data_IF_830372157594
#
_entry.id   IF_830372157594
#
_cell.length_a   1.000
_cell.length_b   1.000
_cell.length_c   1.000
_cell.angle_alpha   90.00
_cell.angle_beta   90.00
_cell.angle_gamma   90.00
#
_symmetry.space_group_name_H-M   'P 1'
#
loop_
_entity.id
_entity.type
_entity.pdbx_description
1 polymer ?
#
# COMPACT_ATOMS: atom_id res chain seq x y z
N UNK A 1 -16.19 22.44 -5.12
CA UNK A 1 -14.88 22.71 -5.16
C UNK A 1 -14.32 21.59 -4.14
N UNK A 2 -14.99 21.95 -2.91
CA UNK A 2 -14.74 20.50 -1.96
C UNK A 2 -14.51 18.88 -2.29
N UNK A 3 -15.89 18.59 -2.84
CA UNK A 3 -15.78 17.45 -3.87
C UNK A 3 -14.55 16.79 -4.32
N UNK A 4 -13.44 17.46 -4.84
CA UNK A 4 -12.69 17.05 -5.84
C UNK A 4 -11.70 16.76 -5.36
N UNK A 5 -10.90 17.14 -3.96
CA UNK A 5 -10.33 16.35 -2.99
C UNK A 5 -10.47 15.15 -2.55
N UNK A 6 -11.29 14.89 -2.68
CA UNK A 6 -12.11 13.31 -2.05
C UNK A 6 -11.96 12.47 -2.84
N UNK A 7 -12.40 12.60 -4.34
CA UNK A 7 -12.44 12.03 -5.32
C UNK A 7 -10.52 11.19 -6.05
N UNK A 8 -9.52 12.45 -4.96
CA UNK A 8 -8.29 11.82 -5.54
C UNK A 8 -7.27 11.07 -4.33
N UNK A 9 -8.09 11.56 -2.95
CA UNK A 9 -8.24 10.59 -2.08
C UNK A 9 -8.37 9.40 -1.91
N UNK A 10 -9.82 9.39 -2.47
CA UNK A 10 -10.48 7.73 -2.34
C UNK A 10 -9.71 6.65 -3.42
N UNK A 11 -8.96 7.24 -4.02
CA UNK A 11 -8.00 6.19 -4.93
C UNK A 11 -6.93 5.91 -4.71
N UNK A 12 -6.06 7.07 -4.07
CA UNK A 12 -4.76 6.41 -2.97
C UNK A 12 -5.56 5.72 -1.97
N UNK A 13 -6.57 5.64 -1.25
CA UNK A 13 -7.38 5.08 -0.50
C UNK A 13 -7.85 3.73 -0.86
N UNK A 14 -8.20 3.54 -2.09
CA UNK A 14 -8.83 2.43 -2.51
C UNK A 14 -7.94 1.48 -3.24
N UNK A 15 -6.54 2.01 -3.63
CA UNK A 15 -5.27 1.19 -3.97
C UNK A 15 -4.46 0.57 -2.80
N UNK A 16 -5.05 0.97 -1.58
CA UNK A 16 -4.18 0.69 -0.06
C UNK A 16 -5.53 -0.38 0.08
N UNK A 17 -6.32 -0.43 0.04
CA UNK A 17 -7.23 -1.44 0.18
C UNK A 17 -7.11 -2.68 -0.75
N UNK A 18 -6.36 -2.69 -1.76
CA UNK A 18 -6.34 -4.19 -2.05
C UNK A 18 -5.36 -5.32 -0.65
N UNK A 19 -6.58 -5.61 -0.39
CA UNK A 19 -6.03 -6.81 1.23
C UNK A 19 -4.95 -7.73 0.55
N UNK A 20 -3.68 -7.29 0.57
CA UNK A 20 -2.58 -7.91 1.11
C UNK A 20 -2.53 -9.61 0.25
N UNK A 21 -2.25 -9.26 -0.58
CA UNK A 21 -1.54 -10.20 -0.98
C UNK A 21 -0.08 -10.24 -1.08
N UNK A 22 0.30 -9.82 0.50
CA UNK A 22 1.83 -10.50 1.16
C UNK A 22 1.60 -9.45 2.72
N UNK A 23 1.16 -11.24 3.37
CA UNK A 23 2.41 -11.03 4.74
C UNK A 23 2.26 -12.58 4.74
N UNK A 24 3.26 -13.23 5.45
CA UNK A 24 3.15 -14.50 5.82
C UNK A 24 2.85 -13.78 7.40
N UNK A 25 1.77 -13.37 8.09
CA UNK A 25 1.07 -13.71 8.84
C UNK A 25 0.95 -15.23 9.02
N UNK A 26 1.35 -16.16 9.66
CA UNK A 26 1.37 -17.59 10.84
C UNK A 26 -0.36 -17.52 10.25
N UNK A 27 -0.84 -18.72 9.63
CA UNK A 27 -2.06 -18.68 9.32
C UNK A 27 -3.04 -18.01 10.31
N UNK A 28 -3.86 -16.82 10.38
CA UNK A 28 -4.52 -16.84 11.28
C UNK A 28 -5.70 -17.59 11.07
N UNK A 29 -5.91 -18.40 12.56
CA UNK A 29 -7.06 -19.32 12.32
C UNK A 29 -8.15 -19.52 11.49
N UNK A 30 -7.75 -20.30 10.34
CA UNK A 30 -8.91 -20.11 9.21
C UNK A 30 -10.11 -19.71 9.78
N UNK A 31 -10.93 -18.81 9.61
CA UNK A 31 -12.65 -18.88 9.32
C UNK A 31 -12.86 -19.44 8.65
N UNK A 32 -13.06 -20.83 8.97
CA UNK A 32 -13.81 -22.21 8.10
C UNK A 32 -15.41 -21.36 7.39
N UNK A 33 -15.40 -20.38 6.76
CA UNK A 33 -16.60 -20.40 5.66
C UNK A 33 -15.54 -21.08 4.15
N UNK A 34 -16.44 -22.42 4.38
CA UNK A 34 -16.39 -23.38 3.18
C UNK A 34 -16.42 -22.28 2.23
N UNK A 35 -15.07 -22.14 1.58
CA UNK A 35 -14.61 -21.40 0.33
C UNK A 35 -15.68 -22.21 -0.99
N UNK A 36 -16.47 -21.96 -1.55
CA UNK A 36 -16.78 -22.70 -2.79
C UNK A 36 -15.98 -22.50 -4.50
N UNK A 37 -15.02 -23.54 -4.18
CA UNK A 37 -14.07 -23.34 -5.09
C UNK A 37 -14.23 -24.45 -6.03
N UNK A 38 -14.65 -24.09 -7.51
CA UNK A 38 -14.32 -25.38 -8.73
C UNK A 38 -13.44 -25.49 -8.81
N UNK A 39 -13.36 -27.07 -9.15
CA UNK A 39 -12.32 -27.76 -9.19
C UNK A 39 -11.74 -27.38 -10.63
N UNK A 40 -12.80 -27.34 -11.75
CA UNK A 40 -11.41 -26.87 -13.15
C UNK A 40 -10.75 -25.71 -12.57
N UNK A 41 -11.31 -24.52 -12.45
CA UNK A 41 -10.60 -23.24 -11.54
C UNK A 41 -9.55 -23.20 -10.72
N UNK A 42 -9.33 -24.42 -9.66
CA UNK A 42 -8.37 -24.38 -9.33
C UNK A 42 -7.28 -25.21 -9.67
N UNK A 43 -7.49 -26.45 -10.39
CA UNK A 43 -6.61 -26.67 -11.10
C UNK A 43 -6.18 -25.52 -12.45
N UNK A 44 -6.55 -25.12 -12.58
CA UNK A 44 -6.09 -24.06 -13.95
C UNK A 44 -5.06 -22.86 -12.81
N UNK A 45 -5.47 -22.54 -11.93
CA UNK A 45 -4.57 -21.82 -11.06
C UNK A 45 -3.36 -22.79 -10.55
N UNK A 46 -3.21 -23.68 -9.97
CA UNK A 46 -2.49 -24.54 -9.89
C UNK A 46 -1.72 -24.99 -11.47
N UNK A 47 -1.81 -25.27 -12.45
CA UNK A 47 -1.04 -25.21 -13.44
C UNK A 47 -0.34 -23.76 -13.69
N UNK A 48 -1.50 -22.68 -13.94
CA UNK A 48 -0.48 -21.40 -13.36
C UNK A 48 0.48 -21.64 -12.23
N UNK A 49 0.49 -21.71 -11.62
CA UNK A 49 1.58 -21.48 -10.34
C UNK A 49 2.73 -22.68 -10.45
N UNK A 50 2.50 -23.72 -11.31
CA UNK A 50 3.25 -24.86 -11.25
C UNK A 50 4.29 -24.49 -12.66
N UNK A 51 3.71 -23.58 -13.84
CA UNK A 51 4.07 -23.22 -14.80
C UNK A 51 5.49 -21.57 -14.63
N UNK A 52 4.79 -20.51 -14.00
CA UNK A 52 5.49 -19.57 -13.34
C UNK A 52 7.01 -20.33 -12.31
N UNK A 53 6.32 -20.83 -11.70
CA UNK A 53 7.66 -21.49 -10.42
C UNK A 53 8.57 -22.29 -11.34
N UNK A 54 8.16 -22.74 -12.09
CA UNK A 54 9.51 -23.77 -13.05
C UNK A 54 10.44 -22.82 -13.64
N UNK A 55 9.75 -21.74 -14.13
CA UNK A 55 10.38 -20.73 -15.15
C UNK A 55 11.53 -19.58 -14.42
N UNK A 56 12.67 -19.67 -14.85
CA UNK A 56 13.70 -19.09 -14.42
C UNK A 56 14.03 -17.52 -14.36
N UNK A 57 13.29 -17.35 -15.87
CA UNK A 57 13.26 -16.22 -16.10
C UNK A 57 11.69 -15.47 -16.56
N UNK A 58 11.22 -14.51 -16.40
CA UNK A 58 10.37 -14.09 -17.40
C UNK A 58 10.34 -12.58 -17.86
N UNK A 59 9.72 -12.25 -19.08
CA UNK A 59 9.65 -10.60 -19.64
C UNK A 59 8.28 -10.71 -19.48
N UNK A 60 7.51 -9.57 -19.47
CA UNK A 60 5.94 -9.16 -19.59
C UNK A 60 5.97 -7.68 -19.76
N UNK A 61 5.03 -7.19 -20.67
CA UNK A 61 4.52 -6.33 -20.62
C UNK A 61 2.91 -5.67 -20.26
N UNK A 62 3.06 -4.75 -19.33
CA UNK A 62 1.73 -4.52 -18.55
C UNK A 62 1.00 -3.33 -19.03
N UNK A 63 -0.32 -2.91 -19.24
CA UNK A 63 -1.08 -2.09 -18.98
C UNK A 63 -2.14 -2.25 -18.16
N UNK A 64 -2.31 -0.89 -17.29
CA UNK A 64 -2.92 -0.66 -16.48
C UNK A 64 -4.05 0.68 -16.90
N UNK A 65 -5.56 0.34 -17.15
CA UNK A 65 -6.64 1.03 -17.18
C UNK A 65 -7.74 1.23 -15.99
N UNK A 66 -7.65 2.71 -15.58
CA UNK A 66 -8.08 2.86 -14.25
C UNK A 66 -9.32 3.57 -14.66
N UNK A 67 -10.99 3.27 -14.43
CA UNK A 67 -11.97 3.98 -14.86
C UNK A 67 -12.68 4.41 -13.84
N UNK A 68 -12.98 5.42 -13.98
CA UNK A 68 -14.13 6.44 -12.44
C UNK A 68 -15.14 7.04 -13.17
N UNK A 69 -16.16 6.75 -13.19
CA UNK A 69 -17.32 7.41 -13.18
C UNK A 69 -17.95 7.58 -12.00
N UNK A 70 -18.20 8.68 -11.54
CA UNK A 70 -18.69 9.28 -10.10
C UNK A 70 -19.97 10.39 -10.51
N UNK A 71 -21.30 9.78 -10.02
CA UNK A 71 -22.17 10.84 -10.69
C UNK A 71 -22.44 12.67 -10.37
N UNK A 72 -22.31 13.46 -10.90
CA UNK A 72 -22.19 14.56 -10.88
C UNK A 72 -20.51 14.86 -10.69
N UNK A 73 -19.36 13.98 -10.82
CA UNK A 73 -18.10 14.22 -11.28
C UNK A 73 -18.11 14.03 -12.87
N UNK A 74 -16.65 14.52 -12.79
CA UNK A 74 -16.04 14.29 -14.33
C UNK A 74 -15.62 12.85 -14.60
N UNK A 75 -16.02 11.97 -15.47
CA UNK A 75 -15.40 10.79 -15.75
C UNK A 75 -14.04 10.56 -15.76
N UNK A 76 -12.87 10.22 -15.11
CA UNK A 76 -11.57 9.68 -15.07
C UNK A 76 -11.12 8.71 -15.85
N UNK A 77 -10.39 8.99 -16.77
CA UNK A 77 -9.88 7.69 -16.93
C UNK A 77 -7.56 7.68 -17.03
N UNK A 78 -7.32 7.10 -16.12
CA UNK A 78 -5.64 6.63 -16.45
C UNK A 78 -5.49 5.63 -16.92
N UNK A 79 -3.96 5.72 -17.59
CA UNK A 79 -3.14 4.58 -17.94
C UNK A 79 -2.01 4.78 -17.11
N UNK A 80 -1.55 2.92 -17.15
CA UNK A 80 0.07 3.30 -16.95
C UNK A 80 0.32 2.06 -17.83
N UNK A 81 1.61 1.80 -18.31
CA UNK A 81 2.87 1.14 -18.87
C UNK A 81 3.53 0.84 -17.87
N UNK A 82 4.06 -0.36 -17.93
CA UNK A 82 5.01 -0.95 -17.43
C UNK A 82 5.58 -2.31 -18.30
N UNK A 83 6.65 -2.65 -17.76
CA UNK A 83 7.42 -3.62 -18.48
C UNK A 83 7.87 -4.64 -17.15
N UNK A 84 8.62 -5.57 -17.35
CA UNK A 84 8.42 -6.46 -15.86
C UNK A 84 9.33 -7.05 -16.39
N UNK A 85 11.11 -7.20 -16.36
CA UNK A 85 11.58 -8.77 -15.76
C UNK A 85 12.02 -8.89 -14.77
N UNK A 86 11.84 -10.21 -14.84
CA UNK A 86 12.44 -10.97 -12.97
C UNK A 86 13.59 -12.32 -14.13
N UNK A 87 14.30 -12.79 -12.59
CA UNK A 87 15.42 -13.73 -13.03
C UNK A 87 15.44 -13.87 -11.68
N UNK A 88 14.97 -15.82 -11.37
CA UNK A 88 15.52 -16.11 -9.90
C UNK A 88 17.37 -16.44 -10.13
N UNK A 89 17.40 -15.97 -8.50
CA UNK A 89 16.78 -16.27 -7.58
C UNK A 89 15.81 -15.11 -6.95
N UNK A 90 16.66 -13.77 -7.53
CA UNK A 90 16.30 -12.28 -6.81
C UNK A 90 16.68 -11.57 -8.02
N UNK A 91 16.62 -11.32 -9.10
CA UNK A 91 16.60 -10.23 -9.71
C UNK A 91 15.29 -9.42 -10.49
N UNK A 92 15.75 -8.65 -10.48
CA UNK A 92 14.31 -7.54 -11.04
C UNK A 92 14.21 -6.90 -11.51
N UNK A 93 13.68 -6.40 -12.97
CA UNK A 93 13.66 -4.92 -13.31
C UNK A 93 12.12 -4.54 -13.90
N UNK A 94 11.48 -3.91 -12.96
CA UNK A 94 10.24 -3.25 -13.04
C UNK A 94 10.36 -1.67 -13.76
N UNK A 95 9.70 -1.26 -14.88
CA UNK A 95 10.26 0.27 -15.29
C UNK A 95 8.69 0.25 -15.50
N UNK A 96 8.30 1.26 -15.02
CA UNK A 96 6.97 2.54 -15.56
C UNK A 96 7.09 3.64 -16.26
N UNK A 97 6.85 3.79 -17.75
CA UNK A 97 6.72 4.46 -18.58
C UNK A 97 5.91 5.44 -18.56
N UNK A 98 5.20 4.88 -18.41
CA UNK A 98 3.46 6.09 -18.17
C UNK A 98 3.15 6.26 -17.12
N UNK A 99 2.84 6.76 -16.18
CA UNK A 99 2.17 6.89 -14.75
C UNK A 99 1.40 8.35 -14.86
N UNK A 100 0.34 8.34 -13.63
CA UNK A 100 0.00 9.71 -13.70
C UNK A 100 1.02 10.91 -12.88
N UNK A 101 1.68 9.57 -11.90
CA UNK A 101 3.21 10.32 -11.15
C UNK A 101 4.50 10.36 -11.39
N UNK A 102 4.39 10.46 -12.87
CA UNK A 102 5.76 10.31 -14.19
C UNK A 102 6.26 8.92 -13.71
N UNK A 103 7.38 8.84 -14.91
CA UNK A 103 8.47 7.47 -14.61
C UNK A 103 8.63 6.83 -13.44
N UNK A 104 8.96 5.93 -13.72
CA UNK A 104 9.85 5.01 -11.91
C UNK A 104 10.57 3.89 -12.36
N UNK A 105 10.98 3.54 -12.16
CA UNK A 105 12.03 2.08 -11.80
C UNK A 105 12.19 1.75 -10.66
N UNK A 106 12.23 0.01 -10.55
CA UNK A 106 12.60 -0.56 -9.41
C UNK A 106 13.67 -1.79 -9.87
N UNK A 107 15.00 -1.68 -9.78
CA UNK A 107 15.46 -2.61 -10.36
C UNK A 107 16.77 -3.39 -9.06
N UNK A 108 16.48 -4.72 -9.02
CA UNK A 108 17.27 -5.45 -8.00
C UNK A 108 18.82 -6.35 -8.95
N UNK A 109 19.86 -6.04 -8.83
CA UNK A 109 20.71 -6.96 -9.55
C UNK A 109 21.32 -8.05 -8.87
N UNK A 110 20.25 -8.33 -7.64
CA UNK A 110 20.49 -9.73 -6.65
C UNK A 110 21.54 -9.44 -5.82
N UNK A 111 21.92 -7.90 -5.55
CA UNK A 111 22.60 -7.67 -4.43
C UNK A 111 22.30 -6.33 -3.75
N UNK A 112 21.65 -5.41 -4.55
CA UNK A 112 21.28 -4.31 -4.92
C UNK A 112 19.86 -4.08 -5.34
N UNK A 113 18.99 -3.11 -4.75
CA UNK A 113 17.80 -2.90 -5.23
C UNK A 113 18.06 -1.41 -5.21
N UNK A 114 17.86 -0.64 -6.13
CA UNK A 114 17.24 0.72 -6.72
C UNK A 114 16.21 0.81 -7.18
N UNK A 115 15.16 2.23 -6.41
CA UNK A 115 13.99 2.79 -6.56
C UNK A 115 14.13 4.04 -7.26
N UNK A 116 14.10 4.30 -8.48
CA UNK A 116 13.95 5.35 -8.74
C UNK A 116 13.01 6.25 -9.40
N UNK A 117 12.43 7.55 -8.75
CA UNK A 117 11.27 8.65 -9.29
C UNK A 117 12.03 9.04 -9.96
N UNK A 118 11.47 9.26 -11.31
CA UNK A 118 12.33 10.34 -12.32
C UNK A 118 12.27 11.27 -12.05
N UNK A 119 10.20 11.86 -11.99
CA UNK A 119 9.76 13.36 -11.51
C UNK A 119 10.58 14.16 -10.33
N UNK A 120 11.17 13.38 -9.71
CA UNK A 120 11.20 13.58 -7.97
C UNK A 120 12.57 14.30 -8.38
N UNK A 121 13.62 13.24 -9.73
CA UNK A 121 14.97 13.08 -9.35
C UNK A 121 15.60 12.63 -8.09
N UNK A 122 15.21 11.63 -8.05
CA UNK A 122 15.77 10.89 -6.59
C UNK A 122 15.61 9.10 -6.48
N UNK A 123 16.47 8.47 -5.83
CA UNK A 123 16.89 6.85 -6.06
C UNK A 123 16.96 6.84 -4.38
N UNK A 124 16.25 5.20 -4.27
CA UNK A 124 16.73 4.95 -2.83
C UNK A 124 17.84 3.43 -3.18
N UNK A 125 18.20 3.16 -2.18
CA UNK A 125 19.40 2.29 -2.42
C UNK A 125 18.88 0.93 -0.92
N UNK A 126 19.07 -0.76 -1.55
CA UNK A 126 18.21 -1.11 -0.35
C UNK A 126 19.33 -2.41 -0.98
N UNK A 127 19.59 -2.95 0.10
CA UNK A 127 20.08 -4.62 0.14
C UNK A 127 18.43 -5.51 -0.62
N UNK A 128 19.47 -6.34 -1.64
CA UNK A 128 18.41 -7.01 -2.24
C UNK A 128 18.45 -8.17 -1.61
N UNK A 129 16.84 -8.80 -1.00
CA UNK A 129 16.68 -9.70 -0.56
C UNK A 129 17.28 -11.48 -1.37
N UNK A 130 17.10 -12.77 -0.46
CA UNK A 130 17.82 -13.64 -1.06
C UNK A 130 16.84 -14.16 -2.39
N UNK A 131 16.00 -13.75 -2.35
CA UNK A 131 14.68 -14.68 -3.12
C UNK A 131 13.69 -13.63 -3.83
N UNK A 132 13.15 -14.01 -5.20
CA UNK A 132 11.65 -13.13 -5.49
C UNK A 132 10.55 -13.06 -4.35
N UNK A 133 10.25 -14.56 -3.22
CA UNK A 133 9.37 -14.43 -2.64
C UNK A 133 9.93 -13.08 -1.22
N UNK A 134 10.68 -12.94 -0.94
CA UNK A 134 10.98 -12.29 0.10
C UNK A 134 11.15 -10.32 -0.73
N UNK A 135 11.34 -10.68 -1.83
CA UNK A 135 11.90 -9.09 -2.20
C UNK A 135 10.36 -9.18 -2.94
N UNK A 136 9.10 -9.84 -3.49
CA UNK A 136 7.77 -9.76 -3.22
C UNK A 136 7.03 -8.96 -2.26
N UNK A 137 7.24 -9.84 -1.17
CA UNK A 137 6.63 -9.75 0.11
C UNK A 137 7.04 -8.73 1.00
N UNK A 138 8.38 -8.07 0.98
CA UNK A 138 8.79 -7.23 2.09
C UNK A 138 9.33 -6.05 1.55
N UNK A 139 9.64 -5.61 0.01
CA UNK A 139 10.18 -4.71 -0.02
C UNK A 139 8.83 -3.66 -0.78
N UNK A 140 9.30 -2.29 0.54
CA UNK A 140 8.28 -1.55 0.94
C UNK A 140 8.13 -0.89 -0.70
N UNK A 141 8.56 -0.29 -1.39
CA UNK A 141 7.95 0.39 -2.61
C UNK A 141 7.26 -0.62 -3.48
N UNK A 142 7.87 -2.26 -3.82
CA UNK A 142 7.15 -2.93 -4.66
C UNK A 142 6.15 -3.14 -4.38
N UNK A 143 5.71 -3.53 -3.18
CA UNK A 143 4.14 -3.26 -2.92
C UNK A 143 3.17 -2.35 -3.25
N UNK A 144 3.49 -1.10 -3.43
CA UNK A 144 2.90 0.02 -3.85
C UNK A 144 3.04 0.62 -4.99
N UNK A 145 3.82 -0.15 -6.05
CA UNK A 145 4.06 -0.10 -7.62
C UNK A 145 3.64 -1.04 -7.93
N UNK A 146 3.11 -2.38 -8.08
CA UNK A 146 2.53 -3.47 -8.19
C UNK A 146 1.37 -3.73 -7.69
N UNK A 147 0.64 -3.13 -6.91
CA UNK A 147 -1.04 -3.53 -6.38
C UNK A 147 -1.66 -2.92 -7.14
N UNK A 148 -1.49 -2.35 -8.26
CA UNK A 148 -2.25 -2.30 -9.48
C UNK A 148 -1.82 -3.12 -10.43
N UNK A 149 -1.40 -4.16 -10.34
CA UNK A 149 -1.06 -4.84 -11.20
C UNK A 149 -1.41 -5.50 -11.64
N UNK A 150 -2.27 -6.39 -10.68
CA UNK A 150 -3.30 -7.75 -10.35
C UNK A 150 -2.38 -8.91 -9.69
N UNK A 151 -3.18 -9.91 -9.50
CA UNK A 151 -1.57 -11.07 -9.41
C UNK A 151 -0.84 -11.44 -9.94
N UNK A 152 0.32 -10.41 -10.46
CA UNK A 152 1.61 -10.20 -11.05
C UNK A 152 2.18 -10.92 -10.24
N UNK A 153 2.77 -10.37 -8.58
CA UNK A 153 3.56 -10.41 -8.05
C UNK A 153 3.22 -11.85 -7.13
N UNK A 154 1.72 -12.38 -7.72
CA UNK A 154 1.68 -14.03 -6.61
C UNK A 154 2.31 -14.59 -7.48
N UNK A 155 2.12 -15.03 -8.86
CA UNK A 155 2.40 -15.90 -9.95
C UNK A 155 3.86 -16.01 -9.38
N UNK A 156 4.87 -15.12 -9.44
CA UNK A 156 6.30 -15.19 -9.16
C UNK A 156 6.58 -16.15 -7.52
N UNK A 157 5.65 -15.95 -6.67
CA UNK A 157 5.24 -16.76 -5.16
C UNK A 157 6.33 -18.03 -5.19
N UNK A 158 6.18 -18.42 -3.89
CA UNK A 158 6.59 -19.94 -3.54
C UNK A 158 5.17 -21.05 -3.40
N UNK A 159 4.19 -20.08 -3.42
CA UNK A 159 3.19 -20.76 -3.88
C UNK A 159 1.60 -20.10 -3.98
N UNK A 160 1.85 -19.77 -5.51
CA UNK A 160 0.91 -18.68 -5.96
C UNK A 160 -0.24 -18.94 -6.05
N UNK A 161 -0.61 -20.14 -6.15
CA UNK A 161 -2.28 -21.04 -5.63
C UNK A 161 -2.53 -20.36 -4.94
N UNK A 162 -1.95 -20.77 -3.70
CA UNK A 162 -2.73 -20.40 -2.46
C UNK A 162 -2.27 -18.72 -1.85
N UNK A 163 -1.89 -18.22 -2.25
CA UNK A 163 -1.55 -16.66 -2.54
C UNK A 163 -3.32 -15.95 -3.12
N UNK A 164 -2.74 -16.78 -4.63
CA UNK A 164 -4.51 -16.14 -5.66
C UNK A 164 -5.61 -16.42 -4.99
N UNK A 165 -6.01 -17.91 -3.94
CA UNK A 165 -6.48 -18.01 -2.89
C UNK A 165 -6.90 -17.37 -1.68
N UNK A 166 -6.28 -16.65 -1.41
CA UNK A 166 -6.25 -15.80 0.14
C UNK A 166 -7.35 -15.19 0.14
N UNK A 167 -8.64 -15.24 0.83
CA UNK A 167 -9.68 -14.30 0.71
C UNK A 167 -10.65 -14.75 0.03
N UNK A 168 -10.29 -15.61 -0.73
CA UNK A 168 -11.45 -16.17 -1.77
C UNK A 168 -12.93 -16.88 -1.33
N UNK A 169 -14.16 -16.05 -1.02
CA UNK A 169 -14.98 -16.72 -0.71
C UNK A 169 -15.60 -17.93 -2.01
N UNK A 170 -15.40 -17.50 -2.85
CA UNK A 170 -15.87 -18.60 -4.11
C UNK A 170 -15.27 -18.39 -5.52
N UNK A 171 -14.41 -19.22 -6.05
CA UNK A 171 -14.06 -18.95 -7.62
C UNK A 171 -14.91 -20.14 -8.40
N UNK A 172 -15.02 -19.28 -9.66
CA UNK A 172 -15.90 -20.36 -10.93
C UNK A 172 -15.39 -20.24 -12.29
N UNK A 173 -14.88 -20.91 -13.37
CA UNK A 173 -14.85 -20.78 -14.69
C UNK A 173 -16.13 -20.17 -14.82
N UNK A 174 -15.94 -18.96 -16.43
CA UNK A 174 -17.02 -18.20 -16.23
C UNK A 174 -17.14 -19.03 -17.86
N UNK A 175 -16.40 -19.16 -18.34
CA UNK A 175 -16.23 -19.82 -20.26
C UNK A 175 -14.64 -19.50 -20.43
N UNK A 176 -14.85 -19.55 -22.07
CA UNK A 176 -13.38 -19.46 -22.91
C UNK A 176 -13.94 -18.16 -23.05
N UNK A 177 -13.20 -16.92 -23.48
CA UNK A 177 -13.08 -15.83 -24.14
C UNK A 177 -11.94 -15.07 -25.27
N UNK A 178 -12.03 -14.24 -25.85
CA UNK A 178 -10.58 -14.29 -26.83
C UNK A 178 -10.31 -12.86 -25.49
N UNK A 179 -9.25 -12.39 -26.07
CA UNK A 179 -8.26 -11.43 -25.01
C UNK A 179 -7.89 -11.07 -26.34
N UNK A 180 -7.41 -9.92 -26.65
CA UNK A 180 -6.40 -9.26 -28.14
C UNK A 180 -5.79 -10.56 -28.64
N UNK A 181 -6.77 -11.42 -29.50
CA UNK A 181 -6.97 -12.77 -30.54
C UNK A 181 -6.07 -13.69 -29.67
N UNK A 182 -6.07 -14.06 -28.19
CA UNK A 182 -5.93 -14.83 -27.33
C UNK A 182 -6.77 -15.64 -26.92
N UNK A 183 -6.81 -16.80 -26.81
CA UNK A 183 -7.81 -17.89 -25.99
C UNK A 183 -7.52 -17.77 -24.56
N UNK A 184 -8.19 -17.42 -23.79
CA UNK A 184 -7.91 -17.32 -22.39
C UNK A 184 -9.61 -18.09 -21.89
N UNK A 185 -9.65 -18.85 -20.58
CA UNK A 185 -10.26 -19.05 -20.09
C UNK A 185 -10.59 -18.15 -19.03
N UNK A 186 -11.82 -17.92 -18.36
CA UNK A 186 -11.95 -16.81 -17.67
C UNK A 186 -12.47 -17.09 -16.27
N UNK A 187 -11.48 -17.23 -15.00
CA UNK A 187 -12.11 -16.93 -14.08
C UNK A 187 -13.05 -16.08 -13.55
N UNK A 188 -13.82 -16.50 -12.50
CA UNK A 188 -14.37 -15.51 -11.72
C UNK A 188 -14.29 -15.66 -10.63
N UNK A 189 -13.63 -14.53 -9.39
CA UNK A 189 -13.51 -14.88 -8.09
C UNK A 189 -14.19 -13.64 -6.88
N UNK A 190 -14.52 -14.11 -5.74
CA UNK A 190 -15.51 -13.14 -4.99
C UNK A 190 -14.68 -13.37 -3.74
N UNK A 191 -14.75 -12.16 -2.83
CA UNK A 191 -13.96 -11.86 -2.32
C UNK A 191 -14.88 -10.98 -0.91
N UNK A 192 -15.09 -10.97 0.21
CA UNK A 192 -15.61 -9.82 1.38
C UNK A 192 -15.50 -8.40 0.69
N UNK A 193 -14.45 -7.54 0.09
CA UNK A 193 -14.71 -6.52 -0.26
C UNK A 193 -14.14 -6.39 -1.60
N UNK A 194 -13.87 -7.74 -2.48
CA UNK A 194 -13.51 -7.26 -3.96
C UNK A 194 -13.84 -8.23 -4.57
N UNK A 195 -14.82 -7.98 -5.69
CA UNK A 195 -14.77 -9.11 -6.89
C UNK A 195 -13.97 -8.77 -8.29
N UNK A 196 -13.39 -10.03 -8.75
CA UNK A 196 -12.82 -9.93 -9.61
C UNK A 196 -12.89 -11.00 -10.81
N UNK A 197 -12.31 -10.83 -11.64
CA UNK A 197 -12.30 -11.39 -13.13
C UNK A 197 -10.60 -11.83 -13.48
N UNK A 198 -10.27 -13.12 -13.94
CA UNK A 198 -8.63 -13.41 -14.07
C UNK A 198 -8.95 -13.94 -15.66
N UNK A 199 -8.19 -13.72 -16.85
CA UNK A 199 -8.08 -14.31 -17.61
C UNK A 199 -6.62 -14.91 -18.29
N UNK A 200 -6.57 -16.64 -18.16
CA UNK A 200 -5.69 -17.13 -18.46
C UNK A 200 -5.42 -17.95 -19.66
N UNK A 201 -4.41 -17.97 -20.46
CA UNK A 201 -4.37 -18.06 -21.63
C UNK A 201 -4.47 -19.64 -21.66
N UNK A 202 -5.38 -20.01 -22.67
CA UNK A 202 -5.72 -21.46 -22.60
C UNK A 202 -4.67 -22.07 -23.12
N UNK A 203 -3.69 -22.31 -23.64
CA UNK A 203 -2.88 -23.37 -24.77
C UNK A 203 -2.12 -23.76 -23.24
N UNK A 204 -1.08 -24.56 -24.00
CA UNK A 204 0.24 -25.40 -23.02
C UNK A 204 0.56 -24.40 -22.10
N UNK A 205 1.51 -23.42 -22.66
CA UNK A 205 1.67 -21.87 -21.52
C UNK A 205 0.72 -21.19 -21.27
N UNK A 206 0.51 -21.36 -19.66
CA UNK A 206 -0.89 -21.04 -18.99
C UNK A 206 -0.07 -19.55 -18.49
N UNK A 207 -0.36 -18.46 -19.08
CA UNK A 207 -0.04 -17.14 -18.62
C UNK A 207 -0.90 -16.27 -18.88
N UNK A 208 -0.78 -15.49 -17.72
CA UNK A 208 -2.18 -14.06 -17.45
C UNK A 208 -2.30 -13.22 -18.45
N UNK A 209 -3.39 -12.91 -18.83
CA UNK A 209 -3.68 -12.10 -20.28
C UNK A 209 -4.29 -11.09 -19.71
N UNK A 210 -5.59 -11.06 -18.68
CA UNK A 210 -6.21 -9.60 -18.55
C UNK A 210 -6.65 -10.05 -17.11
N UNK A 211 -6.56 -9.00 -16.55
CA UNK A 211 -6.83 -8.90 -14.98
C UNK A 211 -7.93 -7.90 -14.78
N UNK A 212 -9.41 -7.67 -13.97
CA UNK A 212 -10.04 -7.11 -13.73
C UNK A 212 -10.49 -7.11 -12.43
N UNK A 213 -10.87 -5.51 -11.43
CA UNK A 213 -12.09 -5.78 -10.45
C UNK A 213 -12.16 -4.54 -10.28
N UNK A 214 -13.02 -4.12 -9.22
CA UNK A 214 -13.81 -3.34 -8.64
C UNK A 214 -13.58 -3.02 -7.53
N UNK A 215 -12.74 -1.81 -6.81
CA UNK A 215 -12.93 -1.64 -5.62
C UNK A 215 -13.92 -0.98 -4.75
N UNK A 216 -15.29 -0.77 -5.46
CA UNK A 216 -16.61 -0.17 -5.54
C UNK A 216 -16.45 -1.23 -4.23
N UNK A 217 -16.85 -2.36 -3.71
CA UNK A 217 -17.52 -3.63 -3.04
C UNK A 217 -17.19 -2.81 -1.52
N UNK A 218 -15.60 -3.31 -1.36
CA UNK A 218 -15.11 -2.56 0.08
C UNK A 218 -15.08 -0.97 0.31
N UNK A 219 -15.24 -0.09 -0.66
CA UNK A 219 -15.38 1.00 -0.98
C UNK A 219 -17.32 1.60 -0.10
N UNK A 220 -17.61 0.99 -0.29
CA UNK A 220 -19.31 0.65 0.05
C UNK A 220 -19.37 0.03 1.72
N UNK A 221 -18.67 -0.87 1.39
CA UNK A 221 -18.98 -1.57 3.18
C UNK A 221 -18.38 -0.44 4.19
N UNK A 222 -17.22 0.12 3.43
CA UNK A 222 -16.54 1.40 4.43
C UNK A 222 -16.73 2.65 5.11
N UNK A 223 -17.37 3.23 3.81
CA UNK A 223 -17.98 4.72 3.51
C UNK A 223 -18.75 4.99 4.83
N UNK A 224 -19.24 6.46 5.18
CA UNK A 224 -20.25 6.73 5.43
C UNK A 224 -21.22 7.12 4.64
N UNK A 225 -22.43 7.23 5.21
CA UNK A 225 -23.82 6.89 4.67
C UNK A 225 -24.14 7.60 3.35
N UNK A 226 -23.91 9.21 3.73
CA UNK A 226 -23.98 9.86 2.54
C UNK A 226 -22.75 9.69 1.40
N UNK A 227 -21.53 9.24 1.65
CA UNK A 227 -20.98 8.70 0.09
C UNK A 227 -21.52 7.43 -0.44
N UNK A 228 -21.93 6.52 0.86
CA UNK A 228 -22.33 5.26 0.10
C UNK A 228 -23.84 5.71 -1.11
N UNK A 229 -24.47 6.84 -1.19
CA UNK A 229 -25.62 6.90 -1.99
C UNK A 229 -25.08 7.61 -3.36
N UNK A 230 -23.60 7.95 -3.03
CA UNK A 230 -23.04 8.36 -4.22
C UNK A 230 -22.40 7.20 -4.78
N UNK A 231 -21.90 6.38 -4.63
CA UNK A 231 -20.81 5.48 -4.74
C UNK A 231 -22.02 4.10 -5.16
N UNK A 232 -22.75 4.16 -5.08
CA UNK A 232 -23.35 3.30 -5.38
C UNK A 232 -24.24 3.10 -6.72
N UNK A 233 -23.95 4.38 -7.35
CA UNK A 233 -23.89 4.86 -8.72
C UNK A 233 -23.21 5.23 -9.24
N UNK A 234 -21.74 4.74 -9.02
CA UNK A 234 -20.56 5.28 -9.47
C UNK A 234 -19.85 4.02 -9.93
N UNK A 235 -19.41 3.84 -11.18
CA UNK A 235 -18.80 2.80 -11.89
C UNK A 235 -17.54 2.80 -11.57
N UNK A 236 -16.23 2.22 -10.83
CA UNK A 236 -15.07 2.11 -10.71
C UNK A 236 -13.95 0.14 -11.45
N UNK A 237 -13.30 0.70 -12.19
CA UNK A 237 -12.89 -0.42 -13.46
C UNK A 237 -11.79 -0.02 -13.38
N UNK A 238 -10.39 -1.47 -12.58
CA UNK A 238 -9.42 -1.31 -13.31
C UNK A 238 -9.10 -2.74 -14.18
N UNK A 239 -9.00 -2.28 -15.19
CA UNK A 239 -7.96 -2.90 -15.71
C UNK A 239 -6.57 -3.27 -16.16
N UNK A 240 -5.96 -4.61 -16.42
CA UNK A 240 -4.74 -4.47 -16.21
C UNK A 240 -4.70 -5.73 -17.34
N UNK A 241 -3.41 -5.64 -18.81
CA UNK A 241 -3.10 -6.81 -19.77
C UNK A 241 -1.59 -7.18 -19.44
N UNK A 242 -1.80 -8.14 -19.95
CA UNK A 242 -0.41 -9.12 -19.45
C UNK A 242 0.11 -9.25 -21.43
N UNK A 243 0.96 -8.58 -21.78
CA UNK A 243 1.21 -9.24 -23.00
C UNK A 243 2.46 -9.08 -23.39
N UNK A 244 2.90 -9.86 -24.57
CA UNK A 244 4.56 -9.87 -24.73
C UNK A 244 5.20 -10.51 -24.44
N UNK A 245 4.41 -11.85 -23.40
CA UNK A 245 5.37 -12.80 -22.19
C UNK A 245 6.15 -13.32 -23.19
N UNK A 246 7.68 -13.39 -22.29
CA UNK A 246 8.84 -14.68 -22.66
C UNK A 246 9.05 -15.04 -21.72
N UNK A 247 9.75 -16.57 -22.04
CA UNK A 247 9.58 -16.60 -20.28
C UNK A 247 11.68 -17.76 -20.84
N UNK A 248 12.13 -17.60 -20.09
CA UNK A 248 13.79 -18.51 -20.07
C UNK A 248 14.39 -18.00 -21.01
N UNK A 249 14.21 -16.68 -21.94
CA UNK A 249 14.82 -15.93 -22.96
C UNK A 249 16.19 -15.72 -22.20
N UNK A 250 17.32 -15.35 -23.51
CA UNK A 250 18.39 -14.85 -23.04
C UNK A 250 18.03 -13.29 -22.33
N UNK A 251 18.99 -12.88 -21.45
CA UNK A 251 18.32 -11.45 -20.93
C UNK A 251 19.55 -10.23 -21.56
N UNK A 252 18.53 -9.27 -21.80
CA UNK A 252 19.73 -8.60 -22.85
C UNK A 252 20.41 -8.04 -21.36
N UNK A 253 22.05 -7.50 -21.95
CA UNK A 253 22.76 -6.79 -21.26
C UNK A 253 22.16 -5.45 -20.73
N UNK A 254 21.99 -5.21 -18.65
CA UNK A 254 21.57 -3.62 -18.81
C UNK A 254 20.35 -4.19 -18.20
N UNK A 255 19.57 -5.35 -18.26
CA UNK A 255 18.25 -5.40 -18.07
C UNK A 255 18.26 -5.31 -16.62
N UNK A 256 18.98 -5.99 -15.83
CA UNK A 256 19.12 -5.84 -14.15
C UNK A 256 20.16 -5.27 -13.27
N UNK A 257 20.78 -3.69 -14.61
CA UNK A 257 21.75 -2.82 -14.11
C UNK A 257 20.67 -1.88 -14.05
N UNK A 258 21.51 -0.62 -12.88
CA UNK A 258 20.73 0.78 -12.90
C UNK A 258 21.83 1.73 -12.38
N UNK A 259 22.15 2.61 -12.98
CA UNK A 259 23.00 3.60 -12.80
C UNK A 259 22.14 4.65 -12.85
N UNK A 260 22.04 5.57 -11.63
CA UNK A 260 21.66 7.01 -10.95
C UNK A 260 21.98 7.71 -12.09
N UNK A 261 20.61 8.81 -12.67
CA UNK A 261 21.25 9.55 -13.31
C UNK A 261 22.05 11.05 -12.38
N UNK A 262 23.16 11.78 -13.44
CA UNK A 262 23.63 12.64 -12.72
C UNK A 262 23.46 13.55 -11.77
N UNK A 263 22.01 14.05 -12.15
CA UNK A 263 20.89 14.96 -11.60
C UNK A 263 19.81 14.49 -10.47
N UNK A 264 19.83 13.11 -10.55
CA UNK A 264 19.46 12.26 -9.25
C UNK A 264 20.23 12.59 -7.87
N UNK A 265 19.51 12.40 -7.18
CA UNK A 265 19.79 12.32 -5.57
C UNK A 265 19.40 10.97 -4.90
N UNK A 266 20.34 10.12 -4.57
CA UNK A 266 20.05 9.44 -3.22
C UNK A 266 19.57 9.76 -1.64
N UNK A 267 18.46 8.81 -1.38
CA UNK A 267 17.23 9.83 -0.48
C UNK A 267 17.31 8.58 0.51
N UNK A 268 17.13 8.54 2.13
CA UNK A 268 16.64 7.45 2.85
C UNK A 268 14.79 7.12 2.53
N UNK A 269 14.38 7.85 1.72
CA UNK A 269 12.91 7.82 1.30
C UNK A 269 12.60 9.21 0.78
N UNK A 270 11.39 8.96 -0.33
CA UNK A 270 11.06 9.66 -1.34
C UNK A 270 10.21 10.91 -0.92
N UNK A 271 10.70 12.67 -1.44
CA UNK A 271 9.38 13.16 -1.14
C UNK A 271 8.25 12.73 -1.47
N UNK A 272 7.55 12.96 -0.38
CA UNK A 272 5.89 12.87 -1.01
C UNK A 272 5.27 13.72 -2.28
N UNK A 273 5.57 13.00 -2.96
CA UNK A 273 4.61 13.42 -4.67
C UNK A 273 3.36 14.52 -4.14
N UNK A 274 3.79 15.54 -3.86
CA UNK A 274 2.56 16.69 -3.75
C UNK A 274 1.52 16.60 -5.33
N UNK A 275 0.38 15.87 -5.00
CA UNK A 275 -0.81 16.19 -6.21
C UNK A 275 -0.69 17.41 -6.67
N UNK A 276 0.24 17.93 -7.83
CA UNK A 276 0.13 18.94 -8.48
C UNK A 276 -1.20 19.47 -9.16
N UNK A 277 -2.15 19.91 -8.88
CA UNK A 277 -3.47 20.54 -9.04
C UNK A 277 -3.11 21.29 -10.59
N UNK A 278 -3.66 20.46 -11.43
CA UNK A 278 -3.40 21.41 -12.99
C UNK A 278 -3.31 23.04 -12.87
N UNK A 279 -2.26 24.03 -13.09
CA UNK A 279 -2.76 25.25 -13.16
C UNK A 279 -3.29 25.57 -13.90
N UNK A 280 -4.39 26.04 -13.03
CA UNK A 280 -5.60 27.10 -13.59
C UNK A 280 -5.04 28.32 -14.72
N UNK A 281 -5.10 28.69 -15.66
CA UNK A 281 -4.73 29.98 -16.56
C UNK A 281 -5.24 30.87 -15.58
N UNK A 282 -4.01 32.04 -15.02
CA UNK A 282 -3.86 33.35 -14.35
C UNK A 282 -4.48 33.06 -13.06
N UNK A 283 -4.40 31.93 -12.24
CA UNK A 283 -4.52 31.76 -10.72
C UNK A 283 -3.09 31.82 -9.89
N UNK A 284 -2.72 32.51 -9.01
CA UNK A 284 -1.00 32.39 -8.44
C UNK A 284 -1.03 31.07 -7.75
N UNK A 285 0.06 30.21 -7.39
CA UNK A 285 -0.02 28.93 -7.53
C UNK A 285 0.02 29.25 -5.76
N UNK A 286 -0.61 28.32 -4.90
CA UNK A 286 -1.31 27.97 -3.46
C UNK A 286 0.38 27.91 -3.22
N UNK A 287 0.19 28.55 -2.11
CA UNK A 287 1.76 29.08 -1.20
C UNK A 287 1.55 27.07 -0.84
N UNK A 288 3.14 26.62 -0.66
CA UNK A 288 3.69 25.47 -0.77
C UNK A 288 3.16 24.73 0.34
N UNK A 289 2.63 23.50 0.74
CA UNK A 289 2.50 23.22 2.04
C UNK A 289 3.84 22.83 2.69
N UNK A 290 3.73 22.85 4.06
CA UNK A 290 4.46 22.69 5.13
C UNK A 290 4.62 20.94 4.66
N UNK A 291 6.16 20.82 5.00
CA UNK A 291 6.13 19.73 4.94
C UNK A 291 6.23 18.57 6.36
N UNK A 292 6.40 17.34 6.57
CA UNK A 292 6.01 16.84 7.77
C UNK A 292 7.54 16.59 8.77
N UNK A 293 8.61 16.84 7.98
CA UNK A 293 9.70 17.37 8.63
C UNK A 293 9.77 18.59 9.16
N UNK A 294 8.96 19.61 8.73
CA UNK A 294 9.50 21.07 9.26
C UNK A 294 8.51 20.75 10.60
N UNK A 295 8.00 20.19 11.34
CA UNK A 295 8.14 19.98 12.33
C UNK A 295 9.62 19.54 13.27
N UNK A 296 10.28 19.01 12.87
CA UNK A 296 11.06 18.54 13.91
C UNK A 296 11.83 19.53 14.09
N UNK A 297 12.08 19.39 15.21
CA UNK A 297 12.72 20.31 16.05
C UNK A 297 12.12 21.70 16.81
N UNK A 298 10.96 21.65 16.24
CA UNK A 298 9.89 22.97 16.69
C UNK A 298 8.85 22.26 17.82
N UNK A 299 8.55 23.12 18.40
CA UNK A 299 7.65 22.89 19.32
C UNK A 299 6.48 21.93 18.87
N UNK A 300 6.07 21.20 19.70
CA UNK A 300 4.87 19.97 19.07
C UNK A 300 3.33 21.00 18.74
N UNK A 301 2.50 21.04 18.09
CA UNK A 301 1.38 21.75 18.05
C UNK A 301 0.23 20.93 19.22
N UNK A 302 -0.07 21.59 20.34
CA UNK A 302 -1.17 21.41 21.42
C UNK A 302 -2.28 21.00 20.70
N UNK A 303 -2.64 19.62 21.58
CA UNK A 303 -4.07 19.09 21.03
C UNK A 303 -4.68 18.21 22.47
N UNK A 304 -5.65 18.11 22.47
CA UNK A 304 -6.61 17.19 23.27
C UNK A 304 -7.37 16.54 22.27
N UNK A 305 -7.68 15.08 22.57
CA UNK A 305 -8.34 14.04 22.12
C UNK A 305 -9.34 13.23 22.75
N UNK A 306 -10.45 12.30 22.64
CA UNK A 306 -11.17 11.91 23.49
C UNK A 306 -10.27 10.63 23.13
N UNK A 307 -10.23 10.08 23.72
CA UNK A 307 -9.62 8.28 24.13
C UNK A 307 -10.81 7.23 23.80
N UNK A 308 -10.48 6.17 23.02
CA UNK A 308 -11.73 5.00 22.49
C UNK A 308 -12.01 4.60 24.12
N UNK A 309 -11.49 4.51 24.72
CA UNK A 309 -11.46 3.73 26.04
C UNK A 309 -12.04 4.57 27.10
N UNK A 310 -12.26 5.67 26.81
CA UNK A 310 -12.60 7.11 27.99
C UNK A 310 -11.74 7.84 28.43
N UNK A 311 -12.01 8.97 28.80
CA UNK A 311 -11.04 10.10 29.00
C UNK A 311 -10.84 10.81 27.90
N UNK A 312 -9.25 12.08 28.20
CA UNK A 312 -8.74 12.54 26.91
C UNK A 312 -7.49 12.08 27.17
N UNK A 313 -6.21 12.10 26.00
CA UNK A 313 -5.26 12.64 25.75
C UNK A 313 -5.29 13.93 25.79
N UNK A 314 -4.23 14.54 26.08
CA UNK A 314 -3.81 16.36 26.33
C UNK A 314 -2.08 15.84 26.11
N UNK A 315 -1.62 16.51 25.13
CA UNK A 315 -0.46 16.78 25.24
C UNK A 315 0.67 17.75 26.11
N UNK A 316 -0.07 18.81 26.08
CA UNK A 316 0.43 19.40 27.88
C UNK A 316 0.54 18.42 29.10
N UNK A 317 -0.18 17.42 29.38
CA UNK A 317 -0.13 17.19 30.39
C UNK A 317 1.25 15.84 30.37
N UNK A 318 1.46 15.12 29.45
CA UNK A 318 3.17 14.99 29.69
C UNK A 318 4.53 15.81 28.83
N UNK A 319 4.23 17.26 29.23
CA UNK A 319 5.37 18.08 29.09
C UNK A 319 6.02 18.69 29.98
N UNK A 320 7.58 17.88 30.41
CA UNK A 320 8.27 18.02 30.98
C UNK A 320 8.47 16.42 31.73
N UNK A 321 7.63 15.81 31.40
CA UNK A 321 7.25 14.23 31.90
C UNK A 321 7.60 12.79 31.26
N UNK A 322 7.44 12.78 30.17
CA UNK A 322 6.96 11.82 29.24
C UNK A 322 7.39 12.12 27.67
N UNK A 323 8.35 11.11 26.94
CA UNK A 323 8.71 11.51 25.69
C UNK A 323 7.18 10.74 25.02
N UNK A 324 6.76 11.38 24.31
CA UNK A 324 5.42 11.21 23.57
C UNK A 324 5.72 10.23 22.15
N UNK A 325 4.83 8.93 21.88
CA UNK A 325 4.80 8.99 20.51
C UNK A 325 3.38 8.80 19.77
N UNK A 326 3.13 9.60 18.99
CA UNK A 326 1.88 9.59 18.14
C UNK A 326 1.95 8.99 16.82
N UNK A 327 1.14 8.10 16.21
CA UNK A 327 1.22 7.12 15.24
C UNK A 327 -0.72 7.29 14.61
N UNK A 328 -0.42 8.19 13.40
CA UNK A 328 -1.56 8.24 12.76
C UNK A 328 -2.00 7.44 12.37
N UNK A 329 -2.97 7.21 11.85
CA UNK A 329 -3.11 5.42 11.49
C UNK A 329 -5.12 5.63 10.79
N UNK A 330 -5.48 4.57 10.24
CA UNK A 330 -6.82 4.01 10.09
C UNK A 330 -6.88 2.30 9.94
N UNK A 331 -8.49 2.02 10.10
CA UNK A 331 -8.71 0.49 10.17
C UNK A 331 -8.70 0.17 8.55
N UNK A 332 -8.48 1.02 7.65
CA UNK A 332 -8.55 0.45 5.84
C UNK A 332 -7.06 0.97 5.54
N UNK A 333 -6.26 1.46 6.85
CA UNK A 333 -5.13 1.32 6.10
C UNK A 333 -4.13 0.32 6.48
N UNK A 334 -3.94 -0.25 5.46
CA UNK A 334 -3.01 -1.85 5.51
C UNK A 334 -1.34 -1.66 5.88
N UNK A 335 -0.81 -0.91 5.34
CA UNK A 335 0.48 -0.58 6.40
C UNK A 335 0.45 -0.06 7.80
N UNK A 336 -0.71 0.93 7.88
CA UNK A 336 -1.39 1.12 9.31
C UNK A 336 -1.05 -0.14 10.39
N UNK A 337 -2.31 -1.38 9.94
CA UNK A 337 -2.69 -1.92 10.46
C UNK A 337 -0.73 -3.30 10.80
N UNK A 338 -0.20 -3.00 9.90
CA UNK A 338 0.96 -3.58 10.36
C UNK A 338 1.81 -3.07 11.16
N UNK A 339 1.87 -1.97 11.23
CA UNK A 339 2.36 -1.24 12.49
C UNK A 339 2.18 -1.37 13.84
N UNK A 340 0.92 -1.27 13.72
CA UNK A 340 0.33 -1.19 15.38
C UNK A 340 0.97 -2.49 16.12
N UNK A 341 1.18 -3.72 15.85
CA UNK A 341 1.47 -4.66 16.75
C UNK A 341 3.12 -3.98 17.48
N UNK A 342 4.06 -3.30 16.28
CA UNK A 342 5.50 -3.05 17.23
C UNK A 342 5.44 -1.67 17.90
N UNK A 343 4.43 -0.79 17.66
CA UNK A 343 4.01 0.23 18.47
C UNK A 343 3.54 -0.58 19.77
N UNK A 344 2.75 -1.47 19.73
CA UNK A 344 2.23 -2.29 20.87
C UNK A 344 3.70 -2.63 21.76
N UNK A 345 4.21 -3.32 20.96
CA UNK A 345 5.59 -3.53 21.73
C UNK A 345 6.30 -2.49 22.37
N UNK A 346 6.60 -1.41 21.64
CA UNK A 346 7.34 -0.22 21.96
C UNK A 346 6.41 0.66 23.33
N UNK A 347 5.14 0.84 23.20
CA UNK A 347 4.29 0.35 24.54
C UNK A 347 4.38 -0.25 25.48
N UNK A 348 4.62 -1.30 25.52
CA UNK A 348 4.89 -2.31 26.29
C UNK A 348 6.14 -2.26 27.06
N UNK A 349 7.14 -2.44 26.30
CA UNK A 349 8.43 -1.88 26.56
C UNK A 349 9.22 -0.92 27.19
N UNK A 350 8.64 0.27 26.87
CA UNK A 350 8.61 1.65 27.68
C UNK A 350 7.40 1.91 29.34
N UNK A 351 6.68 0.87 29.11
CA UNK A 351 5.65 1.27 29.93
C UNK A 351 6.34 1.91 31.50
N UNK A 352 5.97 2.37 32.13
CA UNK A 352 6.35 3.28 33.70
C UNK A 352 7.66 3.84 33.16
N UNK A 353 8.51 3.73 32.07
CA UNK A 353 9.87 4.39 31.81
C UNK A 353 9.74 6.15 31.40
N UNK A 354 8.32 6.49 31.47
CA UNK A 354 8.56 7.60 30.84
C UNK A 354 7.71 8.15 29.66
N UNK A 355 7.20 7.19 29.33
CA UNK A 355 7.21 7.07 27.60
C UNK A 355 5.62 6.77 27.71
N UNK A 356 5.12 7.45 26.74
CA UNK A 356 3.58 7.41 26.23
C UNK A 356 3.25 7.11 24.76
N UNK A 357 2.34 6.24 24.31
CA UNK A 357 2.70 5.92 23.06
C UNK A 357 1.22 5.95 22.53
N UNK A 358 0.48 6.57 21.43
CA UNK A 358 -0.69 6.49 21.26
C UNK A 358 -1.17 6.20 19.76
N UNK A 359 -2.38 5.62 19.43
CA UNK A 359 -2.32 5.61 18.33
C UNK A 359 -3.87 6.55 17.84
N UNK A 360 -3.48 7.57 17.02
CA UNK A 360 -4.45 8.83 16.82
C UNK A 360 -4.74 8.21 15.34
N UNK A 361 -6.07 7.92 15.54
CA UNK A 361 -6.81 7.44 14.47
C UNK A 361 -7.52 8.32 13.91
N UNK A 362 -7.84 8.22 12.79
CA UNK A 362 -8.22 9.20 11.31
C UNK A 362 -9.85 8.92 11.20
N UNK A 363 -10.94 9.75 11.72
CA UNK A 363 -11.91 10.34 10.99
C UNK A 363 -12.70 9.03 10.60
N UNK A 364 -12.54 8.47 10.95
CA UNK A 364 -13.32 7.46 11.28
C UNK A 364 -14.57 7.06 12.81
N UNK A 365 -15.64 6.57 12.63
CA UNK A 365 -16.81 6.23 13.62
C UNK A 365 -16.23 5.55 14.61
N UNK A 366 -16.40 6.01 15.96
CA UNK A 366 -15.59 5.26 17.71
C UNK A 366 -15.81 3.92 17.57
N UNK A 367 -17.33 3.41 17.05
CA UNK A 367 -17.54 1.76 17.07
C UNK A 367 -16.84 1.17 15.81
N UNK A 368 -16.72 1.66 15.03
CA UNK A 368 -16.09 0.87 13.71
C UNK A 368 -14.64 0.90 14.52
N UNK A 369 -13.79 1.86 14.97
CA UNK A 369 -12.66 1.51 15.51
C UNK A 369 -12.74 0.53 16.65
N UNK A 370 -13.57 0.53 17.72
CA UNK A 370 -13.80 -0.26 18.95
C UNK A 370 -13.65 -1.89 18.33
N UNK A 371 -14.46 -1.68 17.68
CA UNK A 371 -15.06 -3.02 16.81
C UNK A 371 -13.46 -3.56 16.19
N UNK A 372 -13.05 -2.84 15.82
CA UNK A 372 -11.37 -3.43 14.72
C UNK A 372 -10.35 -3.39 15.90
N UNK A 373 -9.90 -2.36 17.06
CA UNK A 373 -9.34 -2.66 18.07
C UNK A 373 -9.83 -4.03 19.34
N UNK A 374 -10.77 -4.51 19.62
CA UNK A 374 -11.11 -6.00 19.78
C UNK A 374 -10.95 -6.40 19.23
N UNK A 375 -11.19 -6.70 17.75
CA UNK A 375 -11.18 -8.26 16.97
C UNK A 375 -9.57 -8.50 16.95
N UNK A 376 -8.16 -7.54 16.75
CA UNK A 376 -7.16 -7.69 16.38
C UNK A 376 -6.42 -7.80 17.89
N UNK A 377 -7.22 -7.06 19.08
CA UNK A 377 -6.40 -7.63 20.09
C UNK A 377 -5.08 -6.20 20.71
N UNK A 378 -5.47 -5.72 20.10
CA UNK A 378 -4.41 -4.79 20.51
C UNK A 378 -4.71 -3.45 21.57
N UNK A 379 -3.52 -4.02 22.31
CA UNK A 379 -3.61 -3.04 23.62
C UNK A 379 -2.79 -1.96 23.42
N UNK A 380 -3.30 -0.87 22.61
CA UNK A 380 -2.61 0.59 22.33
C UNK A 380 -3.95 1.17 22.84
N UNK A 381 -3.75 2.79 23.61
CA UNK A 381 -4.40 3.54 23.16
C UNK A 381 -4.91 4.38 22.22
N UNK A 382 -6.10 4.56 22.08
CA UNK A 382 -6.18 4.80 20.77
C UNK A 382 -6.93 5.97 21.15
N UNK A 383 -6.10 7.48 20.62
CA UNK A 383 -7.25 8.84 20.43
C UNK A 383 -7.99 9.06 18.91
N UNK A 384 -9.32 9.43 19.20
CA UNK A 384 -10.08 9.71 17.74
C UNK A 384 -9.73 11.08 17.29
N UNK A 385 -9.26 11.40 16.24
CA UNK A 385 -9.28 12.27 15.69
C UNK A 385 -10.69 12.38 14.38
N UNK A 386 -11.48 12.42 14.88
CA UNK A 386 -12.26 12.12 14.29
C UNK A 386 -12.98 13.32 12.79
N UNK A 387 -12.31 14.64 13.24
CA UNK A 387 -12.41 15.73 11.91
C UNK A 387 -11.25 15.49 11.16
N UNK A 388 -9.90 14.64 11.34
CA UNK A 388 -8.50 15.13 11.29
C UNK A 388 -8.00 16.44 11.34
N UNK A 389 -8.43 16.88 12.64
CA UNK A 389 -7.93 18.31 12.86
C UNK A 389 -6.32 18.48 13.62
N UNK A 390 -6.33 17.36 14.25
CA UNK A 390 -5.01 17.24 14.80
C UNK A 390 -3.80 16.66 13.38
N UNK A 391 -4.32 15.22 12.28
CA UNK A 391 -3.90 15.34 11.26
C UNK A 391 -3.25 16.54 10.64
N UNK A 392 -3.84 17.44 10.24
CA UNK A 392 -3.53 18.98 9.96
C UNK A 392 -2.36 19.70 10.52
N UNK A 393 -2.46 19.45 11.77
CA UNK A 393 -1.78 20.61 12.84
C UNK A 393 0.01 19.49 12.44
N UNK A 394 -0.12 17.99 12.64
CA UNK A 394 1.10 17.23 12.45
C UNK A 394 1.19 17.54 10.81
N UNK A 395 0.92 18.19 10.22
CA UNK A 395 1.31 18.16 8.79
C UNK A 395 1.04 16.36 8.09
N UNK A 396 0.00 15.69 8.34
CA UNK A 396 0.07 14.24 8.05
C UNK A 396 -0.33 14.32 6.54
N UNK A 397 0.30 14.24 6.02
CA UNK A 397 0.15 14.10 4.72
C UNK A 397 0.24 12.80 3.99
N UNK A 398 0.38 11.49 4.43
CA UNK A 398 0.13 10.13 4.38
C UNK A 398 0.08 9.26 5.89
N UNK A 399 -0.46 8.03 5.44
CA UNK A 399 -0.27 7.12 7.08
C UNK A 399 0.35 5.78 6.87
N UNK A 400 0.48 4.74 7.59
CA UNK A 400 0.90 5.47 9.08
C UNK A 400 2.04 6.52 9.08
N UNK A 401 1.93 7.67 9.99
CA UNK A 401 2.62 8.87 10.04
C UNK A 401 3.23 8.74 11.52
N UNK A 402 4.53 8.57 11.99
CA UNK A 402 4.98 8.06 13.34
C UNK A 402 5.42 9.28 13.88
N UNK A 403 5.18 10.05 14.74
CA UNK A 403 6.08 11.40 15.48
C UNK A 403 6.14 11.09 16.82
N UNK A 404 7.63 11.69 17.26
CA UNK A 404 8.38 11.26 18.96
C UNK A 404 8.43 12.84 18.63
N UNK A 405 7.91 12.79 20.39
CA UNK A 405 8.11 14.43 20.99
C UNK A 405 9.17 14.12 22.02
N UNK A 406 9.65 14.88 22.82
CA UNK A 406 10.56 14.92 23.40
C UNK A 406 10.07 15.27 24.98
N UNK A 407 10.80 14.86 26.15
CA UNK A 407 10.25 15.83 27.32
C UNK A 407 9.97 17.30 27.26
N UNK A 408 10.62 18.25 26.21
CA UNK A 408 10.92 19.54 26.25
C UNK A 408 9.86 19.76 25.38
N UNK A 409 8.92 18.81 24.63
CA UNK A 409 7.77 19.45 24.33
C UNK A 409 8.24 19.80 22.71
N UNK A 410 9.40 19.32 22.34
CA UNK A 410 9.42 19.37 21.09
C UNK A 410 9.64 18.13 19.80
N UNK A 411 8.84 18.44 19.04
CA UNK A 411 9.22 16.85 18.30
C UNK A 411 10.75 16.57 17.84
N UNK A 412 10.87 15.45 18.03
CA UNK A 412 12.24 14.63 17.94
C UNK A 412 12.60 14.04 16.65
N UNK A 413 11.39 13.35 16.06
CA UNK A 413 11.81 13.00 14.73
C UNK A 413 9.93 12.86 13.71
N UNK A 414 9.91 12.36 12.71
CA UNK A 414 8.59 12.42 12.37
C UNK A 414 8.97 11.43 11.02
N UNK A 415 8.63 10.42 11.07
CA UNK A 415 8.51 8.95 10.03
C UNK A 415 7.11 9.44 9.36
N UNK A 416 7.11 8.77 7.85
CA UNK A 416 6.22 8.62 6.99
C UNK A 416 6.20 7.57 6.43
N UNK A 417 4.92 6.54 6.20
CA UNK A 417 4.97 5.34 5.82
C UNK A 417 5.51 4.31 6.62
N UNK A 418 5.00 3.11 6.46
CA UNK A 418 5.78 1.92 7.37
C UNK A 418 7.03 1.80 7.12
N UNK A 419 7.88 1.00 7.92
CA UNK A 419 8.78 0.48 7.99
C UNK A 419 9.05 -0.96 8.47
N UNK A 420 9.78 -1.99 8.68
CA UNK A 420 9.54 -3.23 8.92
C UNK A 420 10.71 -3.08 10.58
N UNK A 421 11.54 -2.23 10.56
CA UNK A 421 12.85 -1.54 11.44
C UNK A 421 11.91 -0.61 12.49
N UNK A 422 10.60 -0.66 12.09
CA UNK A 422 10.13 0.73 13.16
C UNK A 422 10.08 1.30 14.77
N UNK A 423 10.05 -0.49 15.28
CA UNK A 423 10.07 -0.81 16.27
C UNK A 423 12.04 -0.59 16.62
N UNK A 424 12.68 -0.81 15.91
CA UNK A 424 14.09 -0.66 16.62
C UNK A 424 14.28 0.99 16.46
N UNK A 425 13.60 1.74 15.49
CA UNK A 425 14.09 3.14 15.37
C UNK A 425 13.47 3.64 15.93
N UNK A 426 12.71 3.47 16.59
CA UNK A 426 11.38 4.02 17.69
C UNK A 426 12.21 3.65 18.64
N UNK A 427 12.60 2.74 19.57
CA UNK A 427 13.84 2.00 20.37
C UNK A 427 14.88 3.24 20.29
N UNK A 428 15.50 2.98 19.91
CA UNK A 428 16.76 4.30 19.49
C UNK A 428 16.12 5.79 19.81
N UNK A 429 15.51 6.13 19.15
CA UNK A 429 14.79 7.81 19.44
C UNK A 429 14.55 7.94 20.88
N UNK A 430 13.37 6.67 21.18
CA UNK A 430 13.02 7.25 22.82
C UNK A 430 14.08 7.36 23.53
N UNK A 431 15.04 6.04 23.54
CA UNK A 431 16.09 6.15 24.74
C UNK A 431 17.17 7.24 24.17
N UNK A 432 17.33 7.91 23.38
CA UNK A 432 18.05 9.36 23.07
C UNK A 432 17.40 10.43 23.90
N UNK A 433 15.93 10.45 23.88
CA UNK A 433 14.91 11.62 24.64
C UNK A 433 14.94 11.26 25.90
N UNK A 434 15.48 10.00 26.13
CA UNK A 434 14.75 9.74 27.75
C UNK A 434 16.25 10.29 28.46
N UNK A 435 17.36 10.24 27.55
CA UNK A 435 18.13 10.63 28.31
C UNK A 435 19.02 11.85 28.33
N UNK A 436 18.23 12.78 27.40
CA UNK A 436 17.83 14.25 27.97
C UNK A 436 17.24 14.52 29.27
#
# INVERSE_FOLDING_TARGET
MKLLLIGLMLLGAAMAGCPQLAAAAEPSPKSERNAVIDAEADELLKKLGDFYKAAHSADVEIGVQVLQEIPGASKREHKMKAALSVARPNRLSLRITESPDGPTSLVSDGKTVWTHAEGLKQFIVDDSPKDLETLFRDHPHLSVFLGEMGPLTEVFRDRPRDMMLDGVSALKVVGVEEVDAIKCVRLHGEQEDMDWDLWIHSGPQPTLCKFTFSPLKGMLATAPDEVKEKLKSAKMEVTVRYTNWKFDGAQPEGTFAFEPPKDAKKVAQFAALEPTPAPEPGKPAPPARERPDALKDKPAPAFALDLLAGGKMELAQHKGKDVVVLDFWATWCGPCVRALPALGEVAVAFKDKGVAVYAVNLQEEVEAVKKFIEAKKLALPVAMDSKGEIAKLYLVSGIPQTVVIGKDGNVAAVHVGFSPDLKATLTKEIEAQLAK
#
